data_IF_672617828149
#
_entry.id   IF_672617828149
#
_cell.length_a   1.000
_cell.length_b   1.000
_cell.length_c   1.000
_cell.angle_alpha   90.00
_cell.angle_beta   90.00
_cell.angle_gamma   90.00
#
_symmetry.space_group_name_H-M   'P 1'
#
loop_
_entity.id
_entity.type
_entity.pdbx_description
1 polymer ?
#
# COMPACT_ATOMS: atom_id res chain seq x y z
N UNK A 1 -1.33 21.29 -6.90
CA UNK A 1 0.07 20.52 -7.06
C UNK A 1 -0.58 19.84 -8.47
N UNK A 2 0.59 20.39 -9.48
CA UNK A 2 0.04 19.47 -10.56
C UNK A 2 0.42 18.07 -10.45
N UNK A 3 -0.72 17.24 -10.69
CA UNK A 3 0.14 15.84 -11.11
C UNK A 3 0.75 15.86 -12.09
N UNK A 4 1.76 15.39 -12.24
CA UNK A 4 2.73 14.78 -13.19
C UNK A 4 2.20 13.71 -13.86
N UNK A 5 1.57 14.19 -15.06
CA UNK A 5 1.77 12.75 -16.03
C UNK A 5 3.08 12.53 -16.35
N UNK A 6 3.18 10.85 -15.70
CA UNK A 6 4.53 10.75 -16.50
C UNK A 6 4.48 9.36 -17.34
N UNK A 7 4.67 9.16 -18.82
CA UNK A 7 4.91 7.99 -19.67
C UNK A 7 6.59 7.61 -19.29
N UNK A 8 6.29 6.36 -18.88
CA UNK A 8 7.28 5.11 -18.60
C UNK A 8 7.98 3.77 -19.70
N UNK A 9 9.10 3.47 -19.60
CA UNK A 9 9.50 2.65 -20.26
C UNK A 9 9.74 1.69 -19.23
N UNK A 10 9.98 0.30 -19.39
CA UNK A 10 9.68 -0.26 -18.96
C UNK A 10 10.76 -1.85 -20.15
N UNK A 11 11.70 -1.86 -19.85
CA UNK A 11 12.61 -2.95 -20.84
C UNK A 11 12.71 -4.38 -20.23
N UNK A 12 12.28 -4.75 -19.31
CA UNK A 12 12.03 -6.15 -18.84
C UNK A 12 11.54 -6.68 -19.22
N UNK A 13 9.72 -5.89 -19.17
CA UNK A 13 9.05 -6.37 -20.12
C UNK A 13 8.41 -6.20 -21.21
N UNK A 14 9.16 -4.91 -21.72
CA UNK A 14 8.83 -4.60 -23.36
C UNK A 14 7.29 -3.82 -23.10
N UNK A 15 7.46 -2.98 -22.35
CA UNK A 15 5.78 -2.00 -22.27
C UNK A 15 6.30 -0.78 -22.33
N UNK A 16 5.43 0.44 -22.50
CA UNK A 16 5.27 1.71 -22.14
C UNK A 16 4.09 1.60 -21.53
N UNK A 17 4.61 2.15 -19.94
CA UNK A 17 3.95 2.31 -18.99
C UNK A 17 3.06 3.25 -19.08
N UNK A 18 1.76 3.85 -19.07
CA UNK A 18 1.25 5.08 -18.99
C UNK A 18 -0.01 5.39 -17.70
N UNK A 19 -0.18 6.28 -17.34
CA UNK A 19 -0.80 6.54 -16.25
C UNK A 19 -2.40 7.10 -16.27
N UNK A 20 -3.01 6.45 -16.26
CA UNK A 20 -4.84 6.75 -16.49
C UNK A 20 -5.39 8.00 -17.20
N UNK A 21 -4.18 8.93 -15.87
CA UNK A 21 -4.92 10.64 -16.67
C UNK A 21 -3.94 11.21 -18.34
N UNK A 22 -2.66 10.18 -17.97
CA UNK A 22 -1.91 10.34 -19.74
C UNK A 22 -2.65 9.17 -20.40
N UNK A 23 -3.09 8.48 -20.38
CA UNK A 23 -4.30 7.56 -21.56
C UNK A 23 -4.92 8.26 -21.87
N UNK A 24 -6.05 8.81 -21.03
CA UNK A 24 -6.86 9.73 -21.52
C UNK A 24 -6.81 10.97 -21.74
N UNK A 25 -5.12 11.63 -22.00
CA UNK A 25 -4.98 12.94 -22.53
C UNK A 25 -4.68 12.28 -24.22
N UNK A 26 -3.67 11.22 -23.85
CA UNK A 26 -3.06 10.49 -25.27
C UNK A 26 -4.77 10.40 -26.11
N UNK A 27 -5.39 9.69 -25.65
CA UNK A 27 -6.72 9.05 -26.39
C UNK A 27 -7.23 10.52 -27.19
N UNK A 28 -6.55 11.93 -26.80
CA UNK A 28 -6.97 13.44 -27.74
C UNK A 28 -6.18 13.08 -28.86
N UNK A 29 -6.90 13.22 -30.19
CA UNK A 29 -5.97 13.40 -31.05
C UNK A 29 -5.14 14.65 -31.30
N UNK A 30 -3.71 14.90 -31.83
CA UNK A 30 -3.09 16.27 -31.40
C UNK A 30 -3.04 16.81 -29.98
N UNK A 31 -3.09 16.27 -29.48
CA UNK A 31 -2.78 16.47 -27.83
C UNK A 31 -1.04 16.28 -27.65
N UNK A 32 -0.28 17.04 -26.45
CA UNK A 32 0.81 16.87 -26.23
C UNK A 32 0.89 15.71 -25.74
N UNK A 33 0.58 14.62 -25.37
CA UNK A 33 0.45 13.27 -24.40
C UNK A 33 0.32 12.37 -25.91
N UNK A 34 -0.79 12.72 -26.65
CA UNK A 34 -0.61 11.97 -28.13
C UNK A 34 0.65 11.90 -28.53
N UNK A 35 1.43 12.85 -29.22
CA UNK A 35 2.38 13.48 -29.54
C UNK A 35 3.78 12.64 -28.99
N UNK A 36 3.84 12.88 -27.79
CA UNK A 36 4.55 12.12 -27.26
C UNK A 36 4.84 10.86 -26.96
N UNK A 37 3.59 10.06 -26.80
CA UNK A 37 3.25 8.84 -27.12
C UNK A 37 3.99 8.29 -28.83
N UNK A 38 3.25 8.76 -29.66
CA UNK A 38 3.25 8.23 -31.28
C UNK A 38 5.11 8.35 -31.22
N UNK A 39 5.80 9.41 -30.50
CA UNK A 39 7.04 9.23 -30.73
C UNK A 39 7.93 8.16 -30.54
N UNK A 40 7.14 7.89 -28.59
CA UNK A 40 8.02 6.97 -28.27
C UNK A 40 7.84 5.42 -29.31
N UNK A 41 6.75 5.34 -29.25
CA UNK A 41 6.14 4.14 -30.62
C UNK A 41 7.14 4.03 -31.28
N UNK A 42 7.23 5.22 -32.43
CA UNK A 42 8.48 4.90 -32.95
C UNK A 42 9.63 4.04 -32.68
N UNK A 43 9.90 4.81 -31.82
CA UNK A 43 11.27 4.30 -31.22
C UNK A 43 11.52 3.05 -30.94
N UNK A 44 9.94 2.59 -30.37
CA UNK A 44 10.08 0.98 -29.45
C UNK A 44 8.89 0.78 -30.13
N UNK A 45 8.52 0.33 -31.48
CA UNK A 45 7.97 -0.42 -32.06
C UNK A 45 7.28 -1.83 -31.69
N UNK A 46 8.16 -2.40 -31.03
CA UNK A 46 7.71 -4.25 -30.54
C UNK A 46 7.09 -3.73 -28.76
N UNK A 47 7.24 -2.60 -28.54
CA UNK A 47 6.59 -2.05 -26.83
C UNK A 47 5.29 -2.41 -26.90
N UNK A 48 4.50 -3.20 -25.98
CA UNK A 48 3.53 -3.01 -25.52
C UNK A 48 2.66 -1.80 -25.07
N UNK A 49 1.80 -1.08 -25.10
CA UNK A 49 1.54 0.02 -24.22
C UNK A 49 0.76 -0.33 -23.51
N UNK A 50 0.96 -0.25 -22.61
CA UNK A 50 -0.31 -0.45 -20.94
C UNK A 50 -0.55 0.67 -19.96
N UNK A 51 -1.63 0.73 -19.98
CA UNK A 51 -2.02 1.85 -18.63
C UNK A 51 -2.22 1.21 -17.37
N UNK A 52 -1.07 1.77 -16.22
CA UNK A 52 -0.95 1.21 -15.45
C UNK A 52 -2.16 1.66 -14.24
N UNK A 53 -2.37 0.70 -13.31
CA UNK A 53 -2.94 1.06 -12.59
C UNK A 53 -2.16 1.34 -11.56
N UNK A 54 -2.77 2.57 -10.66
CA UNK A 54 -1.86 3.50 -9.52
C UNK A 54 -1.85 1.89 -8.80
N UNK A 55 -1.08 2.00 -8.22
CA UNK A 55 -0.62 1.04 -6.71
C UNK A 55 -1.49 1.90 -5.65
N UNK A 56 -2.51 1.03 -5.39
CA UNK A 56 -3.66 1.44 -4.48
C UNK A 56 -3.01 2.30 -2.90
N UNK A 57 -2.63 3.26 -2.74
CA UNK A 57 -1.64 3.73 -2.03
C UNK A 57 -1.94 2.64 -0.72
N UNK A 58 -1.09 2.31 0.25
CA UNK A 58 -1.37 0.88 1.57
C UNK A 58 -2.03 2.21 2.16
N UNK A 59 -2.49 3.10 1.97
CA UNK A 59 -3.88 3.62 2.78
C UNK A 59 -4.86 2.50 2.64
N UNK A 60 -4.90 1.99 1.69
CA UNK A 60 -5.85 0.68 1.28
C UNK A 60 -5.61 -0.40 2.06
N UNK A 61 -5.07 -0.42 3.31
CA UNK A 61 -4.91 -1.63 3.85
C UNK A 61 -6.46 -2.45 4.90
N UNK A 62 -6.78 -2.91 3.90
CA UNK A 62 -8.62 -3.80 4.34
C UNK A 62 -8.27 -4.55 5.35
N UNK A 63 -6.77 -5.18 5.90
CA UNK A 63 -6.53 -5.73 6.97
C UNK A 63 -5.94 -5.50 8.29
N UNK A 64 -5.85 -3.86 8.01
CA UNK A 64 -5.87 -3.02 9.24
C UNK A 64 -6.79 -2.56 10.07
N UNK A 65 -8.33 -2.21 8.76
CA UNK A 65 -9.32 -2.35 9.76
C UNK A 65 -10.00 -3.42 11.20
N UNK A 66 -9.54 -3.18 11.70
CA UNK A 66 -9.53 -4.00 12.84
C UNK A 66 -8.49 -4.17 14.19
N UNK A 67 -7.76 -3.71 13.90
CA UNK A 67 -6.52 -3.26 14.59
C UNK A 67 -6.81 -2.36 15.30
N UNK A 68 -7.70 -1.84 16.27
CA UNK A 68 -7.68 -0.12 16.83
C UNK A 68 -7.47 -0.53 18.27
N UNK A 69 -7.37 0.44 19.09
CA UNK A 69 -7.24 0.43 20.69
C UNK A 69 -8.43 -0.69 21.24
N UNK A 70 -9.78 -0.43 20.96
CA UNK A 70 -11.11 -1.08 21.51
C UNK A 70 -10.27 -2.33 21.22
N UNK A 71 -10.08 -3.41 20.45
CA UNK A 71 -9.45 -4.74 19.62
C UNK A 71 -8.49 -4.78 20.52
N UNK A 72 -7.54 -4.19 20.97
CA UNK A 72 -6.50 -4.64 21.80
C UNK A 72 -6.73 -4.72 23.10
N UNK A 73 -7.05 -3.64 23.52
CA UNK A 73 -7.46 -3.82 24.89
C UNK A 73 -8.71 -5.14 24.76
N UNK A 74 -10.12 -5.44 24.17
CA UNK A 74 -10.25 -6.88 24.36
C UNK A 74 -9.83 -8.17 24.53
N UNK A 75 -8.79 -7.89 23.24
CA UNK A 75 -7.88 -8.85 23.06
C UNK A 75 -7.08 -9.89 24.47
N UNK A 76 -6.07 -8.03 25.16
CA UNK A 76 -5.63 -8.42 26.64
C UNK A 76 -6.50 -8.78 27.64
N UNK A 77 -7.99 -8.39 27.93
CA UNK A 77 -8.95 -8.75 28.79
C UNK A 77 -9.04 -10.32 28.63
N UNK A 78 -8.78 -11.20 27.07
CA UNK A 78 -9.56 -12.39 26.83
C UNK A 78 -8.46 -13.28 27.30
N UNK A 79 -7.08 -12.88 27.44
CA UNK A 79 -5.74 -13.58 27.51
C UNK A 79 -5.49 -13.86 29.11
N UNK A 80 -4.68 -14.71 29.25
CA UNK A 80 -4.57 -15.26 30.16
C UNK A 80 -3.49 -14.67 31.03
N UNK A 81 -2.57 -13.90 30.80
CA UNK A 81 -2.01 -12.66 31.71
C UNK A 81 -2.34 -11.09 31.32
N UNK A 82 -3.61 -11.30 31.36
CA UNK A 82 -4.30 -9.63 31.14
C UNK A 82 -4.32 -8.68 32.39
N UNK A 83 -4.15 -8.86 33.57
CA UNK A 83 -3.96 -8.31 34.31
C UNK A 83 -2.77 -6.85 34.51
N UNK A 84 -1.51 -7.43 33.72
CA UNK A 84 -0.11 -7.09 34.25
C UNK A 84 -0.02 -6.23 32.40
N UNK A 85 -0.61 -6.75 31.53
CA UNK A 85 -0.83 -6.28 30.17
C UNK A 85 -1.32 -5.21 29.83
N UNK A 86 -2.63 -5.46 30.77
CA UNK A 86 -3.72 -4.21 30.48
C UNK A 86 -3.65 -3.08 31.23
N UNK A 87 -2.44 -3.12 32.43
CA UNK A 87 -1.73 -2.08 33.30
C UNK A 87 -1.19 -1.34 32.28
N UNK A 88 -0.08 -2.22 31.87
CA UNK A 88 1.16 -1.69 30.72
C UNK A 88 0.43 -1.05 29.28
N UNK A 89 -0.89 -1.01 29.05
CA UNK A 89 -1.58 -0.44 28.05
C UNK A 89 -2.18 0.22 28.38
N UNK A 90 -2.73 0.67 29.79
CA UNK A 90 -3.27 1.76 30.21
C UNK A 90 -2.35 3.02 30.51
N UNK A 91 -1.33 2.81 30.76
CA UNK A 91 0.05 3.13 31.13
C UNK A 91 0.74 4.00 29.68
N UNK A 92 0.39 2.80 29.06
CA UNK A 92 0.75 3.46 26.85
C UNK A 92 0.11 4.57 26.75
N UNK A 93 -1.05 4.33 27.07
CA UNK A 93 -1.87 5.20 26.15
C UNK A 93 -2.39 6.49 27.03
N UNK A 94 -2.35 6.65 28.63
CA UNK A 94 -1.92 7.55 29.24
C UNK A 94 -0.66 8.32 29.14
N UNK A 95 0.12 7.94 28.80
CA UNK A 95 1.71 8.64 27.84
C UNK A 95 1.85 9.28 26.96
N UNK A 96 0.40 9.23 26.10
CA UNK A 96 0.73 9.65 24.88
C UNK A 96 1.69 9.79 23.95
N UNK A 97 2.12 8.24 24.08
CA UNK A 97 2.42 7.64 22.79
C UNK A 97 1.75 7.39 21.36
N UNK A 98 2.55 7.61 19.87
CA UNK A 98 1.73 7.62 18.99
C UNK A 98 1.31 6.01 19.18
N UNK A 99 -0.37 5.86 18.51
CA UNK A 99 -0.79 4.56 17.96
C UNK A 99 0.33 3.43 17.53
N UNK A 100 1.11 4.27 16.62
CA UNK A 100 1.51 3.41 15.89
C UNK A 100 2.68 2.57 16.95
N UNK A 101 3.44 3.27 17.96
CA UNK A 101 4.07 2.25 18.82
C UNK A 101 3.55 1.92 19.84
N UNK A 102 2.19 1.94 19.93
CA UNK A 102 1.60 1.14 21.04
C UNK A 102 0.97 0.13 20.28
N UNK A 103 0.64 -0.14 19.15
CA UNK A 103 0.66 -1.01 18.17
C UNK A 103 2.18 -2.11 18.25
N UNK A 104 3.17 -1.77 17.72
CA UNK A 104 4.24 -2.42 18.00
C UNK A 104 4.23 -2.91 19.05
N UNK A 105 4.24 -2.43 20.79
CA UNK A 105 4.71 -3.22 21.65
C UNK A 105 3.44 -3.90 21.65
N UNK A 106 1.89 -3.98 21.16
CA UNK A 106 1.24 -5.62 21.00
C UNK A 106 1.21 -6.70 20.13
N UNK A 107 2.21 -5.86 18.90
CA UNK A 107 2.51 -7.03 18.25
C UNK A 107 3.78 -8.32 18.55
N UNK A 108 4.65 -7.67 19.44
CA UNK A 108 5.74 -8.09 20.31
C UNK A 108 5.14 -9.00 21.31
N UNK A 109 4.56 -8.51 22.47
CA UNK A 109 3.47 -8.76 22.84
C UNK A 109 2.62 -10.47 22.72
N UNK A 110 2.18 -10.25 21.46
CA UNK A 110 1.60 -10.98 21.11
C UNK A 110 1.85 -11.52 19.59
N UNK A 111 3.06 -12.68 19.82
CA UNK A 111 3.65 -13.01 18.57
C UNK A 111 2.78 -13.40 17.60
N UNK A 112 1.67 -14.32 17.88
CA UNK A 112 0.36 -14.62 17.29
C UNK A 112 -0.43 -13.99 15.92
N UNK A 113 0.22 -12.87 16.23
CA UNK A 113 -0.29 -11.63 15.14
C UNK A 113 1.05 -10.85 14.39
N UNK A 114 1.94 -11.49 14.70
CA UNK A 114 3.10 -11.04 13.53
C UNK A 114 2.95 -11.77 12.13
N UNK A 115 2.48 -13.51 12.44
CA UNK A 115 2.64 -13.99 11.08
C UNK A 115 0.73 -14.02 10.35
N UNK A 116 0.20 -12.98 10.77
CA UNK A 116 -1.01 -12.70 10.33
C UNK A 116 -0.62 -11.58 9.32
N UNK A 117 0.36 -10.87 9.59
CA UNK A 117 1.02 -9.64 8.64
C UNK A 117 1.79 -10.42 7.65
N UNK A 118 2.80 -11.23 7.99
CA UNK A 118 3.54 -11.92 7.26
C UNK A 118 3.04 -12.79 6.27
N UNK A 119 2.47 -13.42 6.68
CA UNK A 119 1.44 -14.77 5.75
C UNK A 119 0.94 -14.23 4.25
N UNK A 120 0.35 -12.94 4.22
CA UNK A 120 -0.40 -12.01 3.51
C UNK A 120 0.85 -11.11 2.64
N UNK A 121 2.25 -11.05 3.03
CA UNK A 121 3.08 -10.32 2.15
C UNK A 121 3.70 -11.33 1.07
N UNK A 122 3.30 -12.68 1.67
CA UNK A 122 3.92 -13.80 0.49
C UNK A 122 2.83 -14.48 0.07
N UNK A 123 1.91 -13.89 0.43
CA UNK A 123 0.49 -14.45 -0.84
C UNK A 123 0.27 -13.50 -1.90
N UNK A 124 1.43 -12.77 -2.05
CA UNK A 124 1.31 -11.42 -3.37
C UNK A 124 2.23 -11.92 -4.46
N UNK A 125 3.07 -13.06 -3.98
CA UNK A 125 3.91 -13.22 -5.01
C UNK A 125 4.00 -14.41 -5.89
N UNK A 126 2.72 -15.03 -5.11
CA UNK A 126 2.43 -16.32 -5.77
C UNK A 126 1.13 -16.52 -6.57
N UNK A 127 0.56 -15.16 -7.45
CA UNK A 127 -0.37 -15.53 -8.31
C UNK A 127 0.16 -14.06 -9.32
#
# INVERSE_FOLDING_TARGET
>A
MTKKNTIKINYQNSTIELSKATAKEASVVNSDAYTKLLAIRNEFPTFKVVVKERARSKKNLKGLKGLNFSFMENYIKNHSDSETHLSEFATLKASGISFFEIKQWFLKTYPIFKDISKSKADCILAA
#
